data_IF_172713483219
#
_entry.id   IF_172713483219
#
_cell.length_a   1.000
_cell.length_b   1.000
_cell.length_c   1.000
_cell.angle_alpha   90.00
_cell.angle_beta   90.00
_cell.angle_gamma   90.00
#
_symmetry.space_group_name_H-M   'P 1'
#
loop_
_entity.id
_entity.type
_entity.pdbx_description
1 polymer ?
#
# COMPACT_ATOMS: atom_id res chain seq x y z
N UNK A 1 42.43 -2.25 -6.61
CA UNK A 1 41.24 -2.72 -7.62
C UNK A 1 40.43 -3.56 -8.30
N UNK A 2 41.42 -4.93 -8.36
CA UNK A 2 40.35 -6.31 -8.53
C UNK A 2 39.06 -6.47 -7.14
N UNK A 3 40.15 -6.41 -6.14
CA UNK A 3 39.05 -6.53 -4.90
C UNK A 3 37.74 -5.73 -4.85
N UNK A 4 37.87 -4.68 -5.00
CA UNK A 4 36.85 -3.53 -5.24
C UNK A 4 35.78 -4.15 -6.60
N UNK A 5 36.34 -4.62 -7.58
CA UNK A 5 35.47 -4.91 -8.74
C UNK A 5 34.58 -6.58 -8.29
N UNK A 6 35.41 -7.23 -7.61
CA UNK A 6 35.19 -8.73 -6.79
C UNK A 6 33.86 -8.12 -6.09
N UNK A 7 34.26 -7.18 -5.04
CA UNK A 7 33.31 -6.59 -4.12
C UNK A 7 32.12 -5.84 -4.82
N UNK A 8 31.98 -5.01 -5.61
CA UNK A 8 31.08 -4.50 -6.50
C UNK A 8 30.09 -5.65 -7.63
N UNK A 9 30.61 -6.77 -7.70
CA UNK A 9 29.47 -7.38 -8.39
C UNK A 9 29.03 -8.12 -6.95
N UNK A 10 29.63 -8.73 -6.22
CA UNK A 10 28.77 -9.17 -4.95
C UNK A 10 28.24 -8.98 -4.23
N UNK A 11 27.72 -7.39 -4.24
CA UNK A 11 26.80 -6.67 -3.71
C UNK A 11 25.72 -6.69 -4.06
N UNK A 12 25.01 -6.45 -5.55
CA UNK A 12 23.73 -6.97 -5.82
C UNK A 12 23.37 -8.40 -5.22
N UNK A 13 23.87 -9.24 -5.19
CA UNK A 13 24.04 -10.82 -4.81
C UNK A 13 23.72 -11.13 -3.58
N UNK A 14 23.95 -9.90 -2.62
CA UNK A 14 24.41 -10.46 -1.47
C UNK A 14 23.44 -9.56 -0.65
N UNK A 15 23.39 -9.65 1.11
CA UNK A 15 22.42 -9.16 1.83
C UNK A 15 22.86 -7.82 2.50
N UNK A 16 23.91 -7.56 1.40
CA UNK A 16 24.50 -6.08 1.71
C UNK A 16 23.52 -5.20 0.62
N UNK A 17 23.02 -5.75 -0.12
CA UNK A 17 22.60 -5.03 -1.28
C UNK A 17 21.86 -3.68 -1.06
N UNK A 18 21.00 -3.50 0.40
CA UNK A 18 20.10 -2.47 1.23
C UNK A 18 21.36 -1.48 1.43
N UNK A 19 22.91 -1.71 1.57
CA UNK A 19 23.57 -0.13 2.29
C UNK A 19 23.77 0.35 0.68
N UNK A 20 23.87 0.05 -0.41
CA UNK A 20 23.88 0.39 -1.72
C UNK A 20 22.81 0.97 -1.57
N UNK A 21 21.70 0.31 -1.56
CA UNK A 21 20.20 0.94 -2.18
C UNK A 21 19.56 1.77 -1.51
N UNK A 22 20.36 2.11 0.29
CA UNK A 22 19.89 2.97 1.41
C UNK A 22 19.94 4.20 0.65
N UNK A 23 21.17 4.77 0.05
CA UNK A 23 21.67 5.48 -0.40
C UNK A 23 20.52 6.56 -1.62
N UNK A 24 20.01 5.50 -2.07
CA UNK A 24 18.87 5.97 -3.59
C UNK A 24 17.39 6.29 -3.18
N UNK A 25 16.60 5.62 -1.66
CA UNK A 25 15.88 5.25 -0.94
C UNK A 25 16.28 6.80 -0.33
N UNK A 26 16.87 7.06 0.39
CA UNK A 26 17.28 8.47 1.22
C UNK A 26 16.77 9.64 0.50
N UNK A 27 17.64 9.65 -1.07
CA UNK A 27 17.69 10.63 -1.95
C UNK A 27 16.23 10.80 -2.61
N UNK A 28 15.51 9.58 -2.62
CA UNK A 28 14.05 9.84 -3.35
C UNK A 28 12.69 9.62 -2.33
N UNK A 29 13.62 10.04 -0.94
CA UNK A 29 12.74 10.12 0.15
C UNK A 29 11.18 10.69 0.03
N UNK A 30 10.48 10.74 0.78
CA UNK A 30 9.01 11.71 0.74
C UNK A 30 9.66 12.92 1.28
N UNK A 31 9.07 14.12 0.78
CA UNK A 31 9.97 15.60 1.06
C UNK A 31 8.49 15.87 2.00
N UNK A 32 7.36 15.40 1.69
CA UNK A 32 6.32 15.70 2.20
C UNK A 32 5.61 15.42 3.58
N UNK A 33 4.86 16.44 4.43
CA UNK A 33 5.00 15.99 5.74
C UNK A 33 4.42 14.21 5.82
N UNK A 34 4.96 13.97 6.94
CA UNK A 34 4.50 12.23 7.04
C UNK A 34 3.37 11.95 6.62
N UNK A 35 2.70 12.78 7.43
CA UNK A 35 0.74 12.30 7.45
C UNK A 35 0.42 12.40 6.66
N UNK A 36 0.69 13.32 5.37
CA UNK A 36 0.31 13.79 4.39
C UNK A 36 -0.37 12.54 3.57
N UNK A 37 -1.60 11.76 3.25
CA UNK A 37 -2.35 10.86 2.52
C UNK A 37 -2.22 11.33 0.89
N UNK A 38 -1.79 10.67 -0.48
CA UNK A 38 -2.05 10.92 -1.33
C UNK A 38 -3.41 11.07 -1.25
N UNK A 39 -4.35 11.89 -2.29
CA UNK A 39 -5.38 11.73 -2.57
C UNK A 39 -5.62 10.70 -4.08
N UNK A 40 -6.69 10.51 -3.90
CA UNK A 40 -6.87 9.50 -5.42
C UNK A 40 -7.80 10.46 -6.94
N UNK A 41 -7.46 11.05 -7.41
CA UNK A 41 -7.84 12.61 -8.06
C UNK A 41 -9.30 11.88 -8.78
N UNK A 42 -9.13 10.24 -9.59
CA UNK A 42 -10.62 9.78 -9.90
C UNK A 42 -11.60 9.90 -9.10
N UNK A 43 -11.55 9.33 -7.78
CA UNK A 43 -12.27 9.74 -6.86
C UNK A 43 -12.85 10.66 -6.18
N UNK A 44 -11.78 11.62 -5.79
CA UNK A 44 -12.11 12.71 -5.49
C UNK A 44 -12.77 14.05 -6.53
N UNK A 45 -12.70 13.42 -7.89
CA UNK A 45 -13.45 14.01 -8.81
C UNK A 45 -15.22 13.61 -9.17
N UNK A 46 -15.49 12.33 -8.82
CA UNK A 46 -16.63 11.70 -8.26
C UNK A 46 -17.22 12.52 -7.18
N UNK A 47 -16.57 12.37 -5.89
CA UNK A 47 -16.92 13.09 -4.90
C UNK A 47 -17.12 13.93 -4.73
N UNK A 48 -16.46 15.37 -5.62
CA UNK A 48 -16.71 16.65 -6.18
C UNK A 48 -18.10 16.92 -6.84
N UNK A 49 -18.19 16.04 -7.52
CA UNK A 49 -18.98 16.17 -8.47
C UNK A 49 -20.81 15.96 -7.32
N UNK A 50 -20.46 14.84 -6.68
CA UNK A 50 -21.47 14.21 -5.54
C UNK A 50 -21.71 15.60 -4.80
N UNK A 51 -20.91 16.27 -4.40
CA UNK A 51 -21.06 17.45 -3.41
C UNK A 51 -21.59 18.74 -4.34
N UNK A 52 -21.60 18.43 -5.40
CA UNK A 52 -21.92 19.93 -6.13
C UNK A 52 -20.57 21.21 -5.96
N UNK A 53 -19.50 20.56 -5.74
CA UNK A 53 -18.04 21.64 -5.51
C UNK A 53 -17.51 21.58 -7.29
N UNK A 54 -17.84 20.93 -8.43
CA UNK A 54 -17.13 21.42 -9.67
C UNK A 54 -18.40 21.07 -10.77
N UNK A 55 -18.26 22.27 -11.59
CA UNK A 55 -18.81 22.22 -12.69
C UNK A 55 -19.18 21.28 -13.38
N UNK A 56 -20.01 20.64 -13.92
CA UNK A 56 -20.11 19.17 -14.53
C UNK A 56 -19.33 19.49 -15.49
N UNK A 57 -18.09 18.46 -15.60
CA UNK A 57 -16.81 18.46 -16.51
C UNK A 57 -16.89 16.58 -17.16
N UNK A 58 -17.35 16.61 -18.14
CA UNK A 58 -16.92 15.66 -19.17
C UNK A 58 -15.69 14.50 -18.65
N UNK A 59 -15.77 13.98 -17.59
CA UNK A 59 -15.42 12.96 -17.11
C UNK A 59 -16.40 11.37 -16.40
N UNK A 60 -17.64 11.22 -17.13
CA UNK A 60 -18.18 10.18 -16.60
C UNK A 60 -17.53 8.95 -16.93
N UNK A 61 -16.83 8.55 -16.02
CA UNK A 61 -16.25 7.24 -16.05
C UNK A 61 -17.24 6.70 -16.91
N UNK A 62 -16.29 6.22 -18.53
CA UNK A 62 -17.27 5.07 -19.24
C UNK A 62 -17.05 3.56 -18.53
N UNK A 63 -18.50 3.50 -18.06
CA UNK A 63 -18.96 2.25 -17.71
C UNK A 63 -18.16 1.21 -18.10
N UNK A 64 -17.71 1.23 -19.78
CA UNK A 64 -17.79 0.53 -20.55
C UNK A 64 -15.87 -0.12 -20.48
N UNK A 65 -14.77 0.90 -19.58
CA UNK A 65 -14.01 0.93 -19.45
C UNK A 65 -13.61 0.02 -18.48
N UNK A 66 -13.19 -0.71 -18.08
CA UNK A 66 -12.71 -1.95 -17.37
C UNK A 66 -12.32 -1.17 -15.57
N UNK A 67 -13.53 -0.96 -14.61
CA UNK A 67 -13.24 -0.50 -13.20
C UNK A 67 -11.63 -0.05 -13.13
N UNK A 68 -10.92 1.10 -12.86
CA UNK A 68 -9.48 1.41 -12.48
C UNK A 68 -9.26 0.57 -11.33
N UNK A 69 -8.24 0.05 -11.30
CA UNK A 69 -8.05 -0.93 -9.99
C UNK A 69 -7.30 0.48 -8.75
N UNK A 70 -7.89 -0.38 -7.54
CA UNK A 70 -7.77 0.93 -6.55
C UNK A 70 -7.12 0.47 -5.24
N UNK A 71 -6.05 1.18 -4.97
CA UNK A 71 -4.68 0.67 -4.40
C UNK A 71 -3.87 -0.32 -4.99
N UNK A 72 -3.59 -1.85 -4.34
CA UNK A 72 -2.50 -2.72 -4.87
C UNK A 72 -2.83 -3.95 -4.26
N UNK A 73 -3.45 -4.87 -4.84
CA UNK A 73 -3.30 -6.16 -5.03
C UNK A 73 -1.86 -6.59 -4.42
N UNK A 74 -1.20 -6.40 -5.48
CA UNK A 74 0.32 -7.17 -5.16
C UNK A 74 1.46 -5.97 -5.50
N UNK A 75 2.61 -6.96 -5.69
CA UNK A 75 3.94 -5.50 -5.61
C UNK A 75 4.01 -4.86 -7.13
N UNK A 76 3.12 -5.05 -7.62
CA UNK A 76 3.29 -5.12 -9.47
C UNK A 76 1.96 -3.30 -9.62
N UNK A 77 1.30 -3.22 -8.06
CA UNK A 77 0.13 -2.39 -8.07
C UNK A 77 1.01 -1.05 -7.00
N UNK A 78 2.39 -1.66 -6.22
CA UNK A 78 2.87 -0.62 -5.67
C UNK A 78 3.89 0.66 -6.09
N UNK A 79 3.83 1.18 -5.27
CA UNK A 79 5.27 2.53 -6.19
C UNK A 79 6.50 2.06 -6.30
N UNK A 80 6.69 2.14 -7.34
CA UNK A 80 8.51 1.82 -7.41
C UNK A 80 9.37 2.63 -6.01
N UNK A 81 9.26 3.27 -5.53
CA UNK A 81 9.62 4.06 -4.09
C UNK A 81 9.39 2.67 -2.79
N UNK A 82 7.89 2.40 -2.55
CA UNK A 82 7.98 1.37 -2.03
C UNK A 82 8.54 0.22 -2.21
N UNK A 83 8.67 -0.40 -3.27
CA UNK A 83 9.63 -1.58 -3.53
C UNK A 83 11.17 -0.62 -3.40
N UNK A 84 11.43 0.02 -3.67
CA UNK A 84 12.66 0.51 -3.44
C UNK A 84 12.86 0.34 -1.98
N UNK A 85 12.33 0.90 -0.94
CA UNK A 85 12.03 0.99 0.38
C UNK A 85 11.86 0.05 1.37
N UNK A 86 11.50 -1.26 0.49
CA UNK A 86 11.62 -2.74 0.67
C UNK A 86 12.96 -3.52 0.72
N UNK A 87 13.54 -3.14 -0.28
CA UNK A 87 14.72 -3.52 -0.69
C UNK A 87 15.91 -3.09 0.24
N UNK A 88 15.89 -1.48 0.65
CA UNK A 88 16.66 -0.65 1.00
C UNK A 88 16.36 -0.98 2.87
N UNK A 89 15.15 -1.66 3.44
CA UNK A 89 15.39 -2.19 4.62
C UNK A 89 16.30 -2.54 5.22
N UNK A 90 16.83 -2.48 5.94
CA UNK A 90 17.79 -2.43 7.22
C UNK A 90 17.37 -4.11 8.23
N UNK A 91 16.36 -4.49 8.12
CA UNK A 91 15.61 -4.82 9.04
C UNK A 91 16.29 -4.55 10.92
N UNK A 92 16.59 -3.56 11.10
CA UNK A 92 16.78 -3.14 12.25
C UNK A 92 15.52 -3.31 13.30
N UNK A 93 14.36 -3.49 13.19
CA UNK A 93 12.99 -3.54 14.13
C UNK A 93 13.00 -2.44 14.41
N UNK A 94 12.86 -1.31 14.68
CA UNK A 94 12.94 0.50 15.28
C UNK A 94 11.14 0.29 14.41
N UNK A 95 10.71 0.40 13.22
CA UNK A 95 9.26 0.30 12.74
C UNK A 95 8.38 -0.40 13.85
N UNK A 96 9.35 -1.63 14.29
CA UNK A 96 7.59 -2.87 14.41
C UNK A 96 8.39 -2.36 16.23
N UNK A 97 9.03 -1.72 17.08
CA UNK A 97 9.42 -1.66 18.81
C UNK A 97 8.70 -0.40 18.95
N UNK A 98 8.52 0.60 17.85
CA UNK A 98 7.64 1.43 18.23
C UNK A 98 5.94 1.63 18.10
N UNK A 99 5.95 0.41 17.17
CA UNK A 99 4.08 0.08 16.74
C UNK A 99 3.35 -0.05 17.66
N UNK A 100 2.31 0.91 17.97
CA UNK A 100 1.57 0.34 19.36
C UNK A 100 0.48 -0.69 19.03
N UNK A 101 0.13 -1.18 17.85
CA UNK A 101 -0.42 -2.22 17.78
C UNK A 101 0.42 -3.76 17.83
N UNK A 102 1.70 -3.71 17.54
CA UNK A 102 2.52 -4.59 17.91
C UNK A 102 3.14 -4.51 19.35
N UNK A 103 2.96 -3.59 20.08
CA UNK A 103 3.33 -3.47 21.54
C UNK A 103 2.28 -4.05 22.05
N UNK A 104 0.21 -4.30 22.21
CA UNK A 104 0.06 -4.69 22.31
C UNK A 104 -0.69 -6.46 22.12
N UNK A 105 0.43 -6.43 21.21
CA UNK A 105 0.28 -8.27 20.88
C UNK A 105 -0.51 -8.50 19.51
N UNK A 106 -0.94 -7.63 19.12
CA UNK A 106 -1.85 -7.34 17.27
C UNK A 106 -0.63 -8.06 16.66
N UNK A 107 -1.12 -8.81 15.84
CA UNK A 107 0.08 -9.40 14.48
C UNK A 107 0.79 -8.19 13.91
N UNK A 108 0.42 -7.32 13.71
CA UNK A 108 0.70 -5.88 12.67
C UNK A 108 2.59 -5.79 13.46
N UNK A 109 3.67 -5.82 12.01
CA UNK A 109 5.00 -5.61 12.42
C UNK A 109 5.15 -5.12 11.26
N UNK A 110 5.31 -3.39 11.26
CA UNK A 110 5.86 -2.89 9.94
C UNK A 110 7.19 -3.03 9.36
N UNK A 111 7.88 -3.88 10.36
CA UNK A 111 9.40 -4.47 9.89
C UNK A 111 9.10 -5.73 8.62
N UNK A 112 8.07 -6.77 9.25
CA UNK A 112 7.66 -7.96 8.73
C UNK A 112 6.82 -7.13 6.92
N UNK A 113 6.20 -6.30 7.41
CA UNK A 113 5.24 -6.17 5.82
C UNK A 113 6.68 -5.39 4.77
N UNK A 114 7.49 -4.83 5.25
CA UNK A 114 8.44 -4.49 4.37
C UNK A 114 9.19 -5.86 3.79
N UNK A 115 9.22 -6.69 4.74
CA UNK A 115 9.68 -8.00 4.19
C UNK A 115 9.28 -8.71 3.25
N UNK A 116 7.82 -8.74 3.12
CA UNK A 116 6.96 -9.96 2.75
C UNK A 116 7.10 -8.92 1.46
N UNK A 117 7.07 -7.50 1.08
CA UNK A 117 7.13 -7.06 0.02
C UNK A 117 8.21 -7.64 -0.88
N UNK A 118 9.29 -7.24 -0.04
CA UNK A 118 10.73 -7.71 -0.81
C UNK A 118 10.83 -9.13 -1.26
N UNK A 119 10.34 -10.20 -0.35
CA UNK A 119 10.25 -11.01 -0.94
C UNK A 119 9.51 -12.06 -2.13
N UNK A 120 8.23 -10.60 -1.94
CA UNK A 120 7.46 -11.24 -3.00
C UNK A 120 7.87 -10.78 -4.25
N UNK A 121 9.09 -9.45 -4.27
CA UNK A 121 9.68 -9.01 -5.42
C UNK A 121 10.46 -9.73 -5.98
N UNK A 122 11.18 -10.50 -4.90
CA UNK A 122 12.22 -11.60 -5.66
C UNK A 122 11.90 -12.73 -6.01
N UNK A 123 10.24 -13.00 -5.71
CA UNK A 123 9.94 -14.61 -6.01
C UNK A 123 9.26 -13.95 -7.31
N UNK A 124 8.79 -13.00 -7.46
CA UNK A 124 8.13 -12.67 -9.30
C UNK A 124 9.61 -11.95 -10.23
N UNK A 125 10.36 -11.68 -9.53
CA UNK A 125 11.65 -11.43 -10.30
C UNK A 125 11.97 -12.66 -10.79
N UNK A 126 12.48 -13.89 -9.86
CA UNK A 126 13.27 -15.18 -10.05
C UNK A 126 12.32 -15.52 -11.19
N UNK A 127 10.86 -15.68 -11.21
CA UNK A 127 9.71 -16.70 -12.04
C UNK A 127 10.07 -15.81 -13.41
N UNK A 128 9.56 -14.69 -13.29
CA UNK A 128 9.85 -13.58 -14.64
C UNK A 128 11.13 -14.47 -15.26
N UNK A 129 12.18 -14.06 -14.83
CA UNK A 129 13.80 -14.72 -15.50
C UNK A 129 14.60 -15.85 -15.65
N UNK A 130 12.99 -16.60 -15.47
CA UNK A 130 13.07 -18.50 -15.18
C UNK A 130 12.46 -18.55 -16.87
N UNK A 131 11.68 -17.62 -17.34
CA UNK A 131 11.34 -17.83 -18.56
C UNK A 131 10.39 -18.68 -18.69
N UNK A 132 9.55 -19.54 -18.06
CA UNK A 132 8.74 -20.70 -17.74
C UNK A 132 7.25 -19.81 -18.32
N UNK A 133 6.78 -20.30 -19.02
CA UNK A 133 5.60 -19.49 -20.19
C UNK A 133 4.25 -20.08 -19.26
N UNK A 134 4.24 -21.18 -18.08
CA UNK A 134 3.05 -21.45 -17.08
C UNK A 134 2.44 -20.01 -16.19
N UNK A 135 3.23 -19.34 -16.20
CA UNK A 135 3.30 -18.01 -15.28
C UNK A 135 2.54 -16.80 -16.48
N UNK A 136 2.89 -16.91 -17.69
CA UNK A 136 2.32 -15.77 -19.05
C UNK A 136 0.46 -16.10 -18.93
N UNK A 137 -0.14 -14.90 -18.69
CA UNK A 137 -1.33 -14.51 -18.35
C UNK A 137 -1.69 -14.85 -20.25
N UNK A 138 -0.99 -14.67 -20.97
CA UNK A 138 -1.14 -14.47 -22.43
C UNK A 138 -0.19 -15.39 -23.25
N UNK A 139 -0.16 -16.59 -23.29
CA UNK A 139 0.93 -17.83 -23.67
C UNK A 139 1.36 -17.19 -25.29
N UNK A 140 0.83 -16.42 -25.60
CA UNK A 140 1.27 -15.65 -27.34
C UNK A 140 2.34 -14.79 -26.86
N UNK A 141 2.47 -14.42 -25.78
CA UNK A 141 3.55 -13.33 -25.56
C UNK A 141 4.65 -13.48 -24.53
N UNK A 142 5.22 -12.98 -24.68
CA UNK A 142 6.58 -13.30 -23.97
C UNK A 142 6.53 -12.78 -22.49
N UNK A 143 7.17 -14.08 -21.67
CA UNK A 143 7.08 -12.94 -20.27
C UNK A 143 7.85 -12.07 -19.83
N UNK A 144 6.81 -11.39 -19.07
CA UNK A 144 7.34 -9.84 -19.14
C UNK A 144 6.27 -9.67 -17.59
N UNK A 145 6.56 -8.31 -17.53
CA UNK A 145 6.09 -7.53 -15.92
C UNK A 145 4.66 -7.39 -16.30
N UNK A 146 4.03 -7.02 -17.69
CA UNK A 146 2.71 -6.89 -18.18
C UNK A 146 1.69 -7.89 -18.44
N UNK A 147 2.61 -9.40 -18.10
CA UNK A 147 2.32 -10.51 -18.63
C UNK A 147 2.68 -11.58 -17.74
N UNK A 148 2.77 -11.55 -16.42
CA UNK A 148 2.91 -12.47 -15.47
C UNK A 148 1.71 -12.64 -14.35
N UNK A 149 0.95 -13.56 -13.86
CA UNK A 149 0.09 -14.16 -12.85
C UNK A 149 0.86 -15.40 -12.61
N UNK A 150 0.72 -15.89 -11.09
CA UNK A 150 1.31 -16.87 -10.30
C UNK A 150 -0.26 -17.32 -9.75
N UNK A 151 -0.97 -16.23 -9.64
CA UNK A 151 -2.23 -16.80 -9.02
C UNK A 151 -1.67 -16.61 -7.37
N UNK A 152 -0.83 -15.97 -7.48
CA UNK A 152 -0.53 -15.52 -5.56
C UNK A 152 -0.66 -13.85 -5.76
N UNK A 153 -0.44 -12.91 -4.30
CA UNK A 153 -0.84 -12.23 -3.75
C UNK A 153 -0.07 -11.51 -2.91
N UNK A 154 0.04 -10.19 -2.52
CA UNK A 154 0.60 -9.50 -1.57
C UNK A 154 -0.41 -9.99 -0.17
N UNK A 155 -1.49 -10.30 -0.58
CA UNK A 155 -2.27 -11.28 0.87
C UNK A 155 -2.38 -12.17 0.70
N UNK A 156 -1.10 -13.30 0.37
CA UNK A 156 -0.72 -14.54 0.95
C UNK A 156 0.38 -14.25 2.02
N UNK A 157 1.09 -13.05 1.69
CA UNK A 157 2.15 -12.89 3.09
C UNK A 157 1.57 -12.07 4.12
N UNK A 158 1.02 -11.26 3.81
CA UNK A 158 0.02 -10.25 4.70
C UNK A 158 -1.00 -10.52 4.99
N UNK A 159 -1.49 -10.72 5.97
CA UNK A 159 -2.92 -11.31 6.76
C UNK A 159 -3.88 -9.98 6.67
N UNK A 160 -4.93 -10.00 6.45
CA UNK A 160 -5.77 -9.08 6.37
C UNK A 160 -5.80 -8.61 8.07
N UNK A 161 -5.73 -9.26 8.87
CA UNK A 161 -5.28 -8.81 10.39
C UNK A 161 -4.62 -7.88 10.36
N UNK A 162 -3.75 -8.44 10.05
CA UNK A 162 -1.76 -7.48 10.52
C UNK A 162 -2.58 -6.34 9.63
N UNK A 163 -2.93 -5.83 8.50
CA UNK A 163 -3.57 -5.03 7.66
C UNK A 163 -4.20 -3.91 8.60
N UNK A 164 -5.29 -4.34 8.96
CA UNK A 164 -6.83 -4.00 10.00
C UNK A 164 -6.06 -3.47 11.29
N UNK A 165 -4.77 -4.08 12.10
CA UNK A 165 -4.29 -3.66 13.39
C UNK A 165 -3.64 -1.78 13.27
N UNK A 166 -3.08 -1.66 11.47
CA UNK A 166 -2.97 -0.36 11.56
C UNK A 166 -3.42 0.65 11.87
N UNK A 167 -3.33 1.64 12.96
CA UNK A 167 -4.07 2.73 13.18
C UNK A 167 -3.47 4.01 12.61
N UNK A 168 -3.10 4.15 11.81
CA UNK A 168 -2.01 4.99 10.91
C UNK A 168 -1.63 6.13 11.81
N UNK A 169 -0.98 5.98 12.71
CA UNK A 169 -0.29 6.69 13.58
C UNK A 169 0.93 7.30 13.12
N UNK A 170 1.62 6.83 12.18
CA UNK A 170 3.01 7.11 11.55
C UNK A 170 4.13 6.90 12.05
N UNK A 171 3.96 6.16 13.31
CA UNK A 171 5.41 5.99 14.51
C UNK A 171 6.68 5.19 13.52
N UNK A 172 6.00 3.99 12.89
CA UNK A 172 6.39 3.96 11.73
C UNK A 172 7.75 4.27 10.65
N UNK A 173 7.05 5.35 10.53
CA UNK A 173 7.61 6.37 9.32
C UNK A 173 8.79 7.30 10.03
N UNK A 174 8.40 7.58 11.16
CA UNK A 174 8.87 8.47 12.29
C UNK A 174 10.30 7.84 12.72
N UNK A 175 10.54 6.73 12.78
CA UNK A 175 11.48 6.33 13.81
C UNK A 175 12.10 5.29 12.59
N UNK A 176 12.21 5.16 11.44
CA UNK A 176 12.90 4.80 9.90
C UNK A 176 13.97 5.88 10.29
N UNK A 177 15.38 4.63 10.15
CA UNK A 177 16.93 5.47 10.08
C UNK A 177 16.85 6.06 8.64
N UNK A 178 16.53 5.45 7.42
CA UNK A 178 16.80 5.24 6.01
C UNK A 178 15.38 5.89 5.47
N UNK A 179 14.53 6.34 6.05
CA UNK A 179 13.01 7.08 5.43
C UNK A 179 12.55 6.45 5.01
N UNK A 180 12.05 5.10 5.50
CA UNK A 180 11.40 4.45 4.44
C UNK A 180 9.85 4.69 4.98
N UNK A 181 8.77 4.42 4.39
CA UNK A 181 7.57 4.69 4.52
C UNK A 181 6.69 3.28 4.71
N UNK A 182 6.92 2.44 5.87
CA UNK A 182 5.97 1.13 6.06
C UNK A 182 4.26 1.17 5.94
N UNK A 183 3.96 2.32 6.29
CA UNK A 183 2.01 3.30 6.10
C UNK A 183 1.72 2.96 5.05
N UNK A 184 2.77 3.53 3.42
CA UNK A 184 1.79 3.59 1.83
C UNK A 184 1.65 2.21 1.85
N UNK A 185 2.50 0.96 1.87
CA UNK A 185 1.76 -0.29 1.11
C UNK A 185 0.42 -0.65 1.55
N UNK A 186 0.59 -0.76 3.09
CA UNK A 186 -0.84 -1.18 3.84
C UNK A 186 -1.93 -0.17 3.88
N UNK A 187 -1.85 1.08 3.19
CA UNK A 187 -2.87 1.78 2.96
C UNK A 187 -3.26 1.23 1.52
N UNK A 188 -2.16 0.85 0.38
CA UNK A 188 -3.01 0.52 -1.22
C UNK A 188 -3.48 -1.17 -0.84
N UNK A 189 -2.60 -1.36 0.01
CA UNK A 189 -3.62 -3.00 0.55
C UNK A 189 -5.06 -2.55 0.46
N UNK A 190 -5.11 -2.06 1.46
CA UNK A 190 -6.57 -2.11 2.59
C UNK A 190 -7.26 -1.04 1.53
N UNK A 191 -6.90 -0.35 0.75
CA UNK A 191 -7.71 0.48 -0.39
C UNK A 191 -8.29 -0.63 -1.86
N UNK A 192 -7.09 -1.28 -1.97
CA UNK A 192 -7.45 -2.82 -2.15
C UNK A 192 -8.72 -3.62 -2.18
N UNK A 193 -8.63 -3.91 -0.97
CA UNK A 193 -9.54 -5.09 -0.12
C UNK A 193 -11.12 -4.04 -0.14
N UNK A 194 -11.07 -2.97 0.14
CA UNK A 194 -12.03 -1.64 0.59
C UNK A 194 -12.44 -1.63 -1.30
N UNK A 195 -12.08 -1.16 -1.95
CA UNK A 195 -12.58 -0.54 -3.11
C UNK A 195 -12.80 -1.64 -4.09
N UNK A 196 -11.96 -2.32 -4.38
CA UNK A 196 -11.91 -2.98 -5.28
C UNK A 196 -12.60 -4.89 -5.15
N UNK A 197 -12.23 -5.56 -3.88
CA UNK A 197 -12.98 -6.59 -3.32
C UNK A 197 -13.80 -6.13 -2.47
N UNK A 198 -14.82 -5.40 -2.36
CA UNK A 198 -15.83 -5.01 -1.72
C UNK A 198 -15.68 -5.27 -0.23
N UNK A 199 -14.39 -5.78 0.46
CA UNK A 199 -14.18 -6.85 1.27
C UNK A 199 -13.39 -5.70 2.20
N UNK A 200 -13.68 -5.81 4.23
CA UNK A 200 -13.25 -5.26 4.73
C UNK A 200 -13.99 -5.70 6.26
N UNK A 201 -13.28 -5.10 7.45
CA UNK A 201 -13.76 -5.92 8.22
C UNK A 201 -15.61 -5.21 8.77
N UNK A 202 -16.38 -6.26 8.87
CA UNK A 202 -17.87 -6.17 9.33
C UNK A 202 -18.28 -4.47 10.21
N UNK A 203 -17.34 -4.75 10.70
CA UNK A 203 -17.56 -3.36 11.87
C UNK A 203 -17.40 -2.53 11.26
N UNK A 204 -16.84 -2.06 9.98
CA UNK A 204 -16.80 -1.03 9.54
C UNK A 204 -18.03 -1.01 8.46
N UNK A 205 -18.90 -1.76 7.93
CA UNK A 205 -20.18 -1.67 7.03
C UNK A 205 -21.26 -0.31 7.63
N UNK A 206 -21.39 -0.45 9.20
CA UNK A 206 -22.33 0.00 9.17
C UNK A 206 -22.13 2.00 9.62
N UNK A 207 -20.94 2.33 9.48
CA UNK A 207 -20.03 3.04 9.29
C UNK A 207 -20.24 3.68 7.41
N UNK A 208 -19.71 2.91 6.77
CA UNK A 208 -19.46 3.01 5.34
C UNK A 208 -21.37 3.17 4.89
N UNK A 209 -22.40 2.44 5.27
CA UNK A 209 -24.36 2.89 4.71
C UNK A 209 -24.34 3.90 5.83
N UNK A 210 -23.63 4.40 6.72
CA UNK A 210 -23.74 5.59 7.25
C UNK A 210 -23.47 6.83 6.26
N UNK A 211 -22.28 6.90 5.97
CA UNK A 211 -21.87 8.02 5.16
C UNK A 211 -22.67 8.17 3.95
N UNK A 212 -22.92 6.88 3.35
CA UNK A 212 -23.59 6.72 1.79
C UNK A 212 -24.71 7.42 1.71
N UNK A 213 -25.52 7.00 2.97
CA UNK A 213 -26.98 7.66 3.46
C UNK A 213 -27.17 8.83 3.56
N UNK A 214 -26.26 8.90 4.70
CA UNK A 214 -26.34 10.56 5.31
C UNK A 214 -25.76 11.73 5.47
N UNK A 215 -24.43 11.33 4.31
CA UNK A 215 -23.05 12.26 4.49
C UNK A 215 -22.34 12.66 5.94
N UNK A 216 -22.69 11.90 6.62
CA UNK A 216 -22.20 11.32 8.21
C UNK A 216 -21.58 10.05 8.79
N UNK A 217 -20.34 10.17 9.13
CA UNK A 217 -19.74 8.69 9.81
C UNK A 217 -20.82 7.95 10.80
N UNK A 218 -21.61 8.58 11.31
CA UNK A 218 -22.36 8.31 12.59
C UNK A 218 -24.11 8.30 12.31
N UNK A 219 -25.07 7.48 12.35
CA UNK A 219 -26.00 7.09 12.08
C UNK A 219 -26.88 7.67 13.34
N UNK A 220 -26.95 8.82 13.31
CA UNK A 220 -27.91 9.39 14.98
C UNK A 220 -29.57 9.81 14.04
N UNK A 221 -30.37 9.88 14.95
CA UNK A 221 -31.24 9.70 15.06
C UNK A 221 -32.18 11.21 15.62
N UNK A 222 -31.36 11.95 16.08
CA UNK A 222 -31.31 12.68 16.39
C UNK A 222 -30.63 14.14 15.69
N UNK A 223 -31.47 15.38 15.53
CA UNK A 223 -30.88 16.82 14.78
C UNK A 223 -29.99 17.25 15.66
N UNK A 224 -28.36 17.93 15.06
CA UNK A 224 -27.23 17.72 15.28
C UNK A 224 -27.57 18.99 16.38
N UNK A 225 -28.31 19.92 16.47
CA UNK A 225 -28.69 20.80 17.11
C UNK A 225 -29.49 20.76 18.23
N UNK A 226 -30.27 19.67 18.30
CA UNK A 226 -31.75 19.41 18.96
C UNK A 226 -30.91 19.73 20.53
N UNK A 227 -29.45 19.29 21.49
CA UNK A 227 -28.78 19.90 22.45
C UNK A 227 -28.76 21.19 22.91
N UNK A 228 -29.22 22.15 21.85
CA UNK A 228 -28.77 23.19 22.41
C UNK A 228 -30.36 24.37 21.78
N UNK A 229 -31.09 23.93 22.17
CA UNK A 229 -32.77 23.76 22.48
C UNK A 229 -33.28 23.52 23.89
N UNK A 230 -32.19 22.71 24.53
CA UNK A 230 -32.50 22.27 25.63
C UNK A 230 -31.93 23.05 27.30
N UNK A 231 -31.82 23.90 26.65
CA UNK A 231 -31.39 25.24 27.57
C UNK A 231 -31.92 26.30 28.28
#
# INVERSE_FOLDING_TARGET
FGMVLVFLNYLPKSKHLHIFLAFFNTYFARVKPRGEMDNMPAIMQEVKSMMGLSEESETAINLDEELPEFGAKDVMGLSWIDVLGAYSCTECGRCTAVCPANLTGKKLSPRKIMMDIRDRADEIYTKIESGDTQYAVDADKPLSKDNFDDGRSLFDYISREELHACTTCNACVEACPVLINPLEPILQMRRYEILTESAGPSDWLPLFNSIENSGAAWSMSIDREEWTKQG
#
